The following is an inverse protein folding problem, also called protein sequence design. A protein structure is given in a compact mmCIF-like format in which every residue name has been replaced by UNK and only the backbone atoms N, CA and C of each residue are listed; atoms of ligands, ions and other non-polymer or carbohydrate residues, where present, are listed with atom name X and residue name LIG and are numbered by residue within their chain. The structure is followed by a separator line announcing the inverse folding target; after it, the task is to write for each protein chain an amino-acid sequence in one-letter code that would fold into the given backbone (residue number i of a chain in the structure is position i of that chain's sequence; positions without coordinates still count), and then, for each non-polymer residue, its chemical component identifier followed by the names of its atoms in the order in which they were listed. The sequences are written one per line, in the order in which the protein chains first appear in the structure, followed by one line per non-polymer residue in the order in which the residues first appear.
data_IF_751743584618
#
_entry.id   IF_751743584618
#
_cell.length_a   1.000
_cell.length_b   1.000
_cell.length_c   1.000
_cell.angle_alpha   90.00
_cell.angle_beta   90.00
_cell.angle_gamma   90.00
#
_symmetry.space_group_name_H-M   'P 1'
#
loop_
_entity.id
_entity.type
_entity.pdbx_description
1 polymer ?
#
# COMPACT_ATOMS: atom_id res chain seq x y z
N UNK A 1 -19.96 12.76 11.04
CA UNK A 1 -20.03 11.08 11.46
C UNK A 1 -20.25 10.26 10.02
N UNK A 2 -19.37 9.54 9.88
CA UNK A 2 -19.65 8.35 8.69
C UNK A 2 -20.89 7.27 9.41
N UNK A 3 -21.63 7.06 8.46
CA UNK A 3 -23.27 6.73 8.53
C UNK A 3 -22.68 5.09 9.47
N UNK A 4 -22.72 4.28 10.30
CA UNK A 4 -22.90 3.08 10.68
C UNK A 4 -23.41 2.08 9.67
N UNK A 5 -22.42 1.08 9.14
CA UNK A 5 -22.76 0.01 8.42
C UNK A 5 -24.10 -1.10 9.08
N UNK A 6 -24.79 -0.97 8.55
CA UNK A 6 -26.09 -1.67 8.41
C UNK A 6 -26.26 -3.15 8.33
N UNK A 7 -25.22 -3.95 8.06
CA UNK A 7 -25.33 -5.27 8.01
C UNK A 7 -25.37 -6.13 9.61
N UNK A 8 -26.65 -6.71 9.69
CA UNK A 8 -25.93 -7.33 11.25
C UNK A 8 -25.84 -8.07 11.10
N UNK A 9 -25.24 -8.91 9.95
CA UNK A 9 -24.56 -10.36 10.03
C UNK A 9 -22.97 -10.45 9.37
N UNK A 10 -22.18 -10.58 10.26
CA UNK A 10 -20.31 -10.31 10.19
C UNK A 10 -20.39 -11.89 9.87
N UNK A 11 -19.57 -11.94 9.01
CA UNK A 11 -18.89 -13.41 8.99
C UNK A 11 -17.30 -13.46 8.80
N UNK A 12 -17.08 -13.69 10.00
CA UNK A 12 -15.55 -13.74 10.66
C UNK A 12 -14.98 -14.61 10.48
N UNK A 13 -15.42 -15.94 10.01
CA UNK A 13 -14.96 -16.90 9.72
C UNK A 13 -14.18 -17.18 7.99
N UNK A 14 -13.42 -17.96 8.36
CA UNK A 14 -12.38 -18.01 6.26
C UNK A 14 -13.80 -19.10 5.72
N UNK A 15 -13.55 -19.25 4.58
CA UNK A 15 -14.56 -19.88 3.73
C UNK A 15 -14.26 -21.36 4.02
N UNK A 16 -15.38 -22.40 3.75
CA UNK A 16 -15.45 -23.74 3.66
C UNK A 16 -13.42 -24.14 2.58
N UNK A 17 -13.19 -23.57 1.97
CA UNK A 17 -11.98 -24.22 1.08
C UNK A 17 -10.82 -23.77 2.24
N UNK A 18 -10.89 -23.14 3.54
CA UNK A 18 -9.77 -23.03 4.10
C UNK A 18 -8.92 -24.75 4.55
N UNK A 19 -9.83 -25.26 4.67
CA UNK A 19 -9.76 -26.39 5.95
C UNK A 19 -9.04 -27.57 4.69
N UNK A 20 -9.52 -27.29 3.07
CA UNK A 20 -8.78 -28.54 2.52
C UNK A 20 -7.88 -28.10 1.73
N UNK A 21 -7.41 -26.65 1.97
CA UNK A 21 -6.46 -25.88 1.46
C UNK A 21 -5.33 -26.00 2.59
N UNK A 22 -5.65 -26.62 3.71
CA UNK A 22 -4.57 -26.84 5.13
C UNK A 22 -4.84 -25.42 5.85
N UNK A 23 -5.08 -24.42 5.80
CA UNK A 23 -5.02 -22.95 6.27
C UNK A 23 -5.54 -23.33 7.93
N UNK A 24 -4.73 -22.89 8.95
CA UNK A 24 -4.75 -23.07 10.39
C UNK A 24 -4.93 -21.43 10.52
N UNK A 25 -6.40 -20.77 11.35
CA UNK A 25 -6.32 -19.83 12.03
C UNK A 25 -5.65 -19.88 13.31
N UNK A 26 -4.30 -18.44 13.61
CA UNK A 26 -3.77 -18.52 14.09
C UNK A 26 -4.87 -17.98 16.25
N UNK A 27 -4.22 -18.78 16.97
CA UNK A 27 -5.04 -18.68 18.43
C UNK A 27 -4.82 -17.11 18.89
N UNK A 28 -5.81 -16.82 19.48
CA UNK A 28 -5.89 -15.50 20.11
C UNK A 28 -4.48 -15.11 20.96
N UNK A 29 -3.68 -16.15 21.59
CA UNK A 29 -2.06 -15.65 21.90
C UNK A 29 -1.54 -14.88 21.31
N UNK A 30 -1.41 -15.95 19.69
CA UNK A 30 -0.49 -15.86 18.61
C UNK A 30 -0.73 -14.68 18.30
N UNK A 31 -2.11 -13.85 18.01
CA UNK A 31 -2.39 -12.51 17.66
C UNK A 31 -2.12 -11.83 18.98
N UNK A 32 -2.10 -11.85 20.04
CA UNK A 32 -1.78 -10.54 20.86
C UNK A 32 -0.09 -9.99 20.62
N UNK A 33 0.60 -11.72 20.50
CA UNK A 33 1.97 -11.62 20.09
C UNK A 33 2.00 -10.85 19.39
N UNK A 34 1.50 -11.01 17.90
CA UNK A 34 1.80 -10.44 16.85
C UNK A 34 1.83 -8.85 17.11
N UNK A 35 0.98 -8.72 17.39
CA UNK A 35 0.52 -7.06 18.01
C UNK A 35 2.14 -6.69 18.72
N UNK A 36 2.52 -6.92 19.22
CA UNK A 36 3.24 -6.53 19.84
C UNK A 36 4.78 -5.77 19.46
N UNK A 37 5.68 -5.12 19.43
CA UNK A 37 6.68 -4.60 19.28
C UNK A 37 8.01 -6.27 19.86
N UNK A 38 7.98 -6.94 20.78
CA UNK A 38 8.53 -7.67 21.33
C UNK A 38 8.61 -8.88 20.48
N UNK A 39 6.90 -9.62 20.29
CA UNK A 39 6.45 -10.39 19.57
C UNK A 39 5.99 -11.73 20.38
N UNK A 40 5.75 -11.07 21.80
CA UNK A 40 5.43 -12.36 22.64
C UNK A 40 4.18 -11.71 23.49
N UNK A 41 3.60 -12.93 24.03
CA UNK A 41 2.51 -13.11 24.48
C UNK A 41 2.83 -12.30 25.82
N UNK A 42 1.86 -11.93 26.47
CA UNK A 42 2.11 -10.82 28.05
C UNK A 42 1.79 -11.98 29.01
N UNK A 43 2.86 -12.16 30.33
CA UNK A 43 2.12 -12.67 31.51
C UNK A 43 0.72 -12.76 31.80
N UNK A 44 0.10 -13.63 32.33
CA UNK A 44 -1.21 -14.23 32.37
C UNK A 44 -1.78 -12.66 33.53
N UNK A 45 -1.17 -12.65 34.48
CA UNK A 45 -1.26 -11.87 35.86
C UNK A 45 -1.15 -10.07 35.35
N UNK A 46 -1.04 -9.64 34.49
CA UNK A 46 -1.46 -8.26 33.76
C UNK A 46 -2.91 -7.65 33.57
N UNK A 47 -3.29 -6.95 34.24
CA UNK A 47 -4.82 -6.68 33.06
C UNK A 47 -4.51 -6.17 31.74
N UNK A 48 -5.04 -6.46 31.13
CA UNK A 48 -5.28 -6.37 30.02
C UNK A 48 -5.24 -7.26 28.86
N UNK A 49 -5.12 -9.10 29.12
CA UNK A 49 -4.91 -9.86 28.90
C UNK A 49 -6.25 -10.48 28.33
N UNK A 50 -7.77 -10.11 27.63
CA UNK A 50 -8.49 -10.29 27.29
C UNK A 50 -8.23 -10.74 25.91
N UNK A 51 -8.36 -11.92 25.59
CA UNK A 51 -8.88 -12.68 24.20
C UNK A 51 -9.41 -11.52 23.52
N UNK A 52 -8.73 -10.95 22.34
CA UNK A 52 -8.86 -9.95 21.21
C UNK A 52 -10.52 -10.49 20.83
N UNK A 53 -11.16 -10.03 20.53
CA UNK A 53 -12.60 -10.18 19.87
C UNK A 53 -12.43 -10.15 18.36
N UNK A 54 -13.33 -11.34 18.23
CA UNK A 54 -13.55 -12.05 16.97
C UNK A 54 -13.10 -11.18 15.48
N UNK A 55 -13.75 -9.70 15.87
CA UNK A 55 -13.81 -8.73 15.17
C UNK A 55 -12.39 -7.94 14.71
N UNK A 56 -12.32 -7.93 15.95
CA UNK A 56 -10.43 -7.13 15.92
C UNK A 56 -9.43 -7.55 15.16
N UNK A 57 -9.40 -9.14 14.54
CA UNK A 57 -8.37 -10.17 14.16
C UNK A 57 -9.45 -11.37 12.95
N UNK A 58 -10.30 -10.62 11.94
CA UNK A 58 -11.34 -11.52 11.20
C UNK A 58 -10.46 -12.77 10.39
N UNK A 59 -10.43 -13.75 10.38
CA UNK A 59 -9.83 -14.56 9.54
C UNK A 59 -9.67 -14.34 8.26
N UNK A 60 -9.04 -14.61 7.06
CA UNK A 60 -8.91 -14.29 5.57
C UNK A 60 -10.17 -15.31 4.95
N UNK A 61 -10.82 -14.46 3.89
CA UNK A 61 -11.17 -15.33 3.65
C UNK A 61 -11.22 -16.80 3.01
N UNK A 62 -9.57 -16.75 2.56
CA UNK A 62 -9.20 -18.32 1.90
C UNK A 62 -9.74 -18.76 0.67
N UNK A 63 -9.59 -18.29 -0.56
CA UNK A 63 -10.52 -18.64 -1.94
C UNK A 63 -9.51 -19.59 -2.86
N UNK A 64 -10.45 -20.41 -3.75
CA UNK A 64 -9.49 -21.16 -4.48
C UNK A 64 -8.51 -20.20 -5.12
N UNK A 65 -7.04 -20.45 -5.27
CA UNK A 65 -6.06 -19.95 -5.94
C UNK A 65 -5.84 -18.66 -5.76
N UNK A 66 -5.90 -18.56 -4.49
CA UNK A 66 -5.46 -17.12 -3.09
C UNK A 66 -3.81 -17.85 -2.45
N UNK A 67 -2.76 -16.92 -2.39
CA UNK A 67 -1.95 -17.13 -1.84
C UNK A 67 -2.16 -17.94 -0.70
N UNK A 68 -2.67 -17.68 0.25
CA UNK A 68 -2.94 -18.38 1.10
C UNK A 68 -3.57 -20.10 1.32
N UNK A 69 -4.37 -20.35 -0.38
CA UNK A 69 -5.10 -21.30 -0.34
C UNK A 69 -3.50 -22.24 -1.14
N UNK A 70 -2.51 -21.50 -1.64
CA UNK A 70 -1.17 -22.21 -2.50
C UNK A 70 -0.24 -22.66 -1.46
N UNK A 71 0.40 -21.81 -0.44
CA UNK A 71 0.87 -21.69 0.75
C UNK A 71 0.53 -21.30 1.80
N UNK A 72 -0.66 -22.36 2.49
CA UNK A 72 -0.99 -22.13 4.37
C UNK A 72 -0.45 -21.92 5.13
N UNK A 73 0.72 -22.54 4.44
CA UNK A 73 2.04 -21.91 5.94
C UNK A 73 2.57 -20.53 5.64
N UNK A 74 2.19 -19.68 4.98
CA UNK A 74 3.45 -18.75 4.50
C UNK A 74 3.32 -17.74 5.96
N UNK A 75 4.27 -17.22 6.26
CA UNK A 75 4.84 -16.75 7.77
C UNK A 75 3.60 -15.10 6.90
N UNK A 76 2.82 -14.69 8.15
CA UNK A 76 2.03 -13.29 8.15
C UNK A 76 2.79 -12.54 9.19
N UNK A 77 2.57 -11.20 8.47
CA UNK A 77 3.12 -10.56 9.07
C UNK A 77 2.99 -10.12 10.95
N UNK A 78 4.13 -9.64 11.72
CA UNK A 78 3.94 -9.20 12.97
C UNK A 78 4.39 -7.66 13.27
N UNK A 79 3.87 -7.17 13.77
CA UNK A 79 4.44 -5.92 14.73
C UNK A 79 5.87 -5.65 14.88
N UNK A 80 6.74 -6.85 15.34
CA UNK A 80 8.14 -6.97 15.59
C UNK A 80 8.64 -7.50 14.15
N UNK A 81 7.83 -7.98 13.25
CA UNK A 81 8.89 -8.13 11.85
C UNK A 81 9.13 -7.08 11.17
N UNK A 82 7.50 -6.19 11.04
CA UNK A 82 7.46 -4.67 10.30
C UNK A 82 8.43 -3.52 10.97
N UNK A 83 8.45 -3.71 12.52
CA UNK A 83 9.64 -3.11 13.06
C UNK A 83 10.69 -3.34 12.62
N UNK A 84 11.40 -4.57 12.17
CA UNK A 84 12.52 -4.90 12.12
C UNK A 84 13.15 -5.14 10.26
N UNK A 85 11.89 -4.44 9.57
CA UNK A 85 11.80 -4.41 8.46
C UNK A 85 13.00 -3.48 7.91
N UNK A 86 13.58 -3.88 7.16
CA UNK A 86 15.16 -2.79 6.80
C UNK A 86 14.56 -1.58 5.72
N UNK A 87 14.10 -1.60 5.24
CA UNK A 87 13.13 -1.24 4.05
C UNK A 87 12.26 -0.37 4.50
N UNK A 88 11.48 -0.05 6.11
CA UNK A 88 10.64 0.26 6.68
C UNK A 88 11.47 1.68 6.94
N UNK A 89 10.54 2.72 6.50
CA UNK A 89 10.36 4.29 6.76
C UNK A 89 10.07 4.49 8.28
N UNK A 90 11.17 4.73 9.05
CA UNK A 90 10.97 4.93 10.29
C UNK A 90 9.79 6.02 10.70
N UNK A 91 8.63 6.02 11.19
CA UNK A 91 7.98 7.24 11.37
C UNK A 91 8.88 7.64 13.12
N UNK A 92 9.30 8.83 13.05
CA UNK A 92 9.45 9.89 13.44
C UNK A 92 8.84 11.13 14.06
N UNK A 93 9.41 11.63 14.74
CA UNK A 93 8.94 13.48 15.18
C UNK A 93 8.92 14.14 13.91
N UNK A 94 9.68 13.95 13.19
CA UNK A 94 10.52 14.75 11.90
C UNK A 94 9.31 13.66 10.81
N UNK A 95 9.30 13.17 10.77
CA UNK A 95 8.88 12.23 9.30
C UNK A 95 7.61 11.69 9.86
N UNK A 96 6.63 11.94 10.94
CA UNK A 96 5.35 11.47 10.95
C UNK A 96 4.11 11.95 9.89
N UNK A 97 4.53 12.94 8.89
CA UNK A 97 3.44 13.32 8.12
C UNK A 97 3.38 12.23 6.63
N UNK A 98 2.40 11.77 6.50
CA UNK A 98 2.31 11.49 5.11
C UNK A 98 1.89 12.33 4.22
N UNK A 99 2.94 12.53 3.28
CA UNK A 99 2.72 13.79 2.08
C UNK A 99 1.75 13.18 0.83
N UNK A 100 0.68 13.64 0.42
CA UNK A 100 0.67 12.98 -1.14
C UNK A 100 1.09 14.51 -1.96
N UNK A 101 1.76 14.06 -3.18
CA UNK A 101 1.87 15.05 -3.82
C UNK A 101 1.23 14.80 -5.61
N UNK A 102 1.00 16.13 -5.73
CA UNK A 102 -0.10 16.31 -7.14
C UNK A 102 0.71 15.66 -8.14
N UNK A 103 0.20 14.95 -9.41
CA UNK A 103 0.51 13.78 -10.49
C UNK A 103 1.62 15.16 -11.23
N UNK A 104 2.63 14.52 -11.60
CA UNK A 104 3.86 15.45 -12.30
C UNK A 104 3.73 15.75 -13.65
N UNK A 105 3.60 17.06 -13.63
CA UNK A 105 3.85 17.90 -15.06
C UNK A 105 4.62 16.69 -15.89
N UNK A 106 4.04 16.73 -17.38
CA UNK A 106 5.32 16.10 -18.38
C UNK A 106 5.98 16.89 -19.32
N UNK A 107 7.08 16.91 -19.06
CA UNK A 107 7.96 17.89 -20.02
C UNK A 107 7.93 17.04 -21.83
N UNK A 108 8.15 18.34 -22.34
CA UNK A 108 8.11 18.22 -24.10
C UNK A 108 9.18 17.06 -24.69
N UNK A 109 10.07 16.76 -23.65
CA UNK A 109 11.46 15.14 -24.15
C UNK A 109 10.67 14.18 -23.79
N UNK A 110 10.22 14.09 -23.10
CA UNK A 110 9.29 13.14 -22.47
C UNK A 110 7.92 12.54 -22.93
N UNK A 111 6.87 12.88 -23.73
CA UNK A 111 5.55 13.57 -24.10
C UNK A 111 5.60 12.18 -24.13
N UNK A 112 5.83 10.76 -24.49
CA UNK A 112 5.01 9.76 -24.61
C UNK A 112 4.57 8.96 -22.94
N UNK A 113 5.37 9.72 -22.39
CA UNK A 113 4.76 9.59 -20.95
C UNK A 113 3.30 9.43 -20.12
N UNK A 114 2.87 11.04 -21.26
CA UNK A 114 1.16 10.96 -21.33
C UNK A 114 0.20 9.53 -21.74
N UNK A 115 1.20 8.67 -22.16
CA UNK A 115 0.10 7.73 -22.65
C UNK A 115 -0.10 6.67 -21.06
N UNK A 116 0.72 6.91 -20.01
CA UNK A 116 0.81 5.97 -18.82
C UNK A 116 -0.14 6.01 -17.94
N UNK A 117 -0.66 7.08 -18.41
CA UNK A 117 -2.36 7.66 -17.66
C UNK A 117 -3.41 6.98 -18.21
N UNK A 118 -3.64 6.55 -19.14
CA UNK A 118 -4.23 6.16 -20.57
C UNK A 118 -4.76 4.72 -19.95
N UNK A 119 -5.27 4.00 -19.43
CA UNK A 119 -6.23 2.70 -18.92
C UNK A 119 -6.20 1.87 -20.81
N UNK A 120 -5.51 0.49 -20.75
CA UNK A 120 -5.61 0.17 -21.60
C UNK A 120 -6.74 -0.91 -21.89
N UNK A 121 -7.67 -0.69 -23.44
CA UNK A 121 -8.36 -1.45 -23.40
C UNK A 121 -8.75 -2.62 -23.72
N UNK A 122 -9.01 -3.78 -23.47
CA UNK A 122 -8.94 -5.06 -24.81
C UNK A 122 -9.77 -4.12 -25.82
N UNK A 123 -9.26 -4.61 -27.55
CA UNK A 123 -9.83 -4.42 -28.49
C UNK A 123 -11.25 -4.83 -28.47
N UNK A 124 -12.51 -3.97 -28.88
CA UNK A 124 -13.67 -3.99 -29.15
C UNK A 124 -14.55 -3.52 -28.20
N UNK A 125 -14.09 -3.32 -26.43
CA UNK A 125 -14.31 -2.77 -25.63
C UNK A 125 -14.37 -1.17 -25.36
N UNK A 126 -14.96 -0.62 -26.60
CA UNK A 126 -14.60 0.86 -26.77
C UNK A 126 -15.59 1.56 -25.63
N UNK A 127 -15.69 1.67 -24.43
CA UNK A 127 -16.10 2.42 -23.65
C UNK A 127 -14.91 3.79 -23.10
N UNK A 128 -14.60 4.45 -24.41
CA UNK A 128 -13.67 5.71 -23.76
C UNK A 128 -14.30 6.66 -23.17
N UNK A 129 -14.86 6.32 -22.31
CA UNK A 129 -15.29 6.86 -20.72
C UNK A 129 -13.96 7.85 -20.08
N UNK A 130 -14.04 9.20 -20.16
CA UNK A 130 -12.99 9.87 -19.94
C UNK A 130 -12.69 9.88 -18.50
N UNK A 131 -12.31 8.66 -17.68
CA UNK A 131 -12.44 9.23 -16.31
C UNK A 131 -11.39 10.68 -15.86
N UNK A 132 -12.22 11.27 -15.35
CA UNK A 132 -11.59 11.97 -14.47
C UNK A 132 -10.25 11.93 -13.45
N UNK A 133 -9.48 12.53 -13.61
CA UNK A 133 -8.41 12.44 -12.53
C UNK A 133 -8.60 12.67 -11.36
N UNK A 134 -8.75 11.95 -10.02
CA UNK A 134 -8.98 12.01 -8.80
C UNK A 134 -8.40 13.55 -8.54
N UNK A 135 -9.09 14.40 -7.81
CA UNK A 135 -8.85 15.62 -7.24
C UNK A 135 -7.59 15.13 -5.82
N UNK A 136 -6.62 15.43 -5.65
CA UNK A 136 -5.43 15.63 -4.58
C UNK A 136 -6.08 15.66 -3.50
N UNK A 137 -7.07 16.19 -2.98
CA UNK A 137 -7.73 16.72 -2.26
C UNK A 137 -8.44 15.74 -1.58
N UNK A 138 -9.40 14.99 -2.95
CA UNK A 138 -10.10 13.33 -2.21
C UNK A 138 -9.15 12.27 -1.81
N UNK A 139 -7.84 12.55 -2.94
CA UNK A 139 -6.91 11.28 -2.12
C UNK A 139 -6.45 11.82 -0.74
N UNK A 140 -6.17 13.28 -0.74
CA UNK A 140 -6.06 13.33 1.03
C UNK A 140 -6.70 12.56 2.30
N UNK A 141 -8.39 12.74 1.86
CA UNK A 141 -9.28 13.04 2.32
C UNK A 141 -9.05 11.08 3.15
N UNK A 142 -9.08 10.52 1.14
CA UNK A 142 -9.91 9.20 1.73
C UNK A 142 -8.40 8.64 2.47
N UNK A 143 -6.76 9.20 2.10
CA UNK A 143 -5.83 8.30 2.94
C UNK A 143 -5.86 8.93 4.51
N UNK A 144 -6.10 10.09 4.89
CA UNK A 144 -6.69 10.54 6.29
C UNK A 144 -7.82 9.65 6.85
N UNK A 145 -8.65 8.76 6.51
CA UNK A 145 -9.41 8.03 6.92
C UNK A 145 -8.98 6.78 7.42
N UNK A 146 -7.49 6.48 7.33
CA UNK A 146 -6.93 5.14 7.25
C UNK A 146 -5.46 5.56 8.07
N UNK A 147 -5.30 6.35 8.11
CA UNK A 147 -3.98 7.23 8.74
C UNK A 147 -4.36 7.91 9.80
N UNK A 148 -4.79 7.69 10.88
CA UNK A 148 -5.36 8.11 11.65
C UNK A 148 -4.69 8.67 12.93
N UNK A 149 -3.42 8.05 12.82
CA UNK A 149 -2.46 8.36 13.84
C UNK A 149 -1.05 9.56 12.93
N UNK A 150 -1.42 9.67 12.18
CA UNK A 150 -0.68 10.09 10.85
C UNK A 150 -1.17 11.36 10.52
N UNK A 151 -0.48 12.57 10.71
CA UNK A 151 -1.22 13.72 9.43
C UNK A 151 -0.59 13.17 8.14
N UNK A 152 -1.99 13.40 7.07
CA UNK A 152 -1.93 13.56 5.81
C UNK A 152 -2.11 15.05 5.14
N UNK A 153 -0.89 15.33 4.28
CA UNK A 153 -1.40 16.81 3.63
C UNK A 153 -0.68 16.28 2.55
N UNK A 154 -1.10 17.36 1.92
CA UNK A 154 -1.43 17.96 0.28
C UNK A 154 0.13 19.07 0.29
N UNK A 155 0.99 18.56 -0.68
CA UNK A 155 2.63 19.25 -0.70
C UNK A 155 2.28 19.80 -1.98
N UNK A 156 2.33 20.82 -2.49
CA UNK A 156 2.13 21.51 -3.75
C UNK A 156 3.06 22.09 -4.29
N UNK A 157 4.12 22.26 -3.25
CA UNK A 157 5.68 22.41 -3.94
C UNK A 157 6.94 21.80 -3.14
N UNK A 158 7.97 21.77 -4.14
CA UNK A 158 7.79 22.16 -5.43
C UNK A 158 7.07 21.23 -6.24
N UNK A 159 6.63 21.90 -7.67
CA UNK A 159 6.46 21.52 -8.51
C UNK A 159 7.41 20.39 -9.03
N UNK A 160 6.22 19.00 -9.17
CA UNK A 160 6.79 18.40 -9.33
C UNK A 160 6.83 17.83 -11.42
N UNK A 161 7.96 17.50 -12.11
CA UNK A 161 7.84 17.30 -13.80
C UNK A 161 8.76 16.38 -13.94
N UNK A 162 7.91 15.57 -15.07
CA UNK A 162 8.93 14.33 -15.93
C UNK A 162 9.74 15.03 -16.24
N UNK A 163 11.04 14.61 -16.92
CA UNK A 163 12.07 15.13 -17.81
C UNK A 163 12.54 14.36 -18.65
N UNK A 164 13.61 14.48 -19.74
CA UNK A 164 14.54 13.48 -20.17
C UNK A 164 15.53 13.52 -19.21
N UNK A 165 16.49 12.53 -19.19
CA UNK A 165 17.47 12.02 -17.93
C UNK A 165 18.34 11.88 -19.01
N UNK A 166 19.55 13.07 -19.19
CA UNK A 166 20.93 13.59 -20.04
C UNK A 166 21.48 12.93 -19.30
N UNK A 167 21.95 11.44 -19.46
CA UNK A 167 23.28 10.71 -19.16
C UNK A 167 24.47 11.19 -20.01
N UNK A 168 25.16 11.83 -19.97
CA UNK A 168 26.56 11.70 -20.25
C UNK A 168 27.35 10.49 -20.83
N UNK A 169 26.95 9.74 -20.43
CA UNK A 169 27.34 8.12 -20.92
C UNK A 169 27.24 8.13 -22.40
N UNK A 170 28.17 8.06 -23.04
CA UNK A 170 27.68 7.25 -24.32
C UNK A 170 26.58 5.87 -24.08
N UNK A 171 25.70 5.53 -24.95
CA UNK A 171 24.93 4.57 -24.72
C UNK A 171 25.48 3.40 -25.22
N UNK A 172 25.85 2.55 -24.42
CA UNK A 172 26.83 1.12 -25.04
C UNK A 172 25.32 0.61 -25.51
N UNK A 173 25.66 -0.31 -27.09
CA UNK A 173 24.29 -0.71 -27.64
C UNK A 173 23.31 -1.76 -27.01
N UNK A 174 23.86 -2.00 -26.18
CA UNK A 174 22.85 -3.09 -25.53
C UNK A 174 21.87 -2.45 -24.04
N UNK A 175 21.89 -1.39 -23.51
CA UNK A 175 21.18 -0.97 -22.76
C UNK A 175 19.77 -0.94 -23.13
N UNK A 176 19.07 -2.28 -22.64
CA UNK A 176 17.78 -1.83 -22.75
C UNK A 176 16.63 -1.42 -22.38
N UNK A 177 16.96 -0.66 -20.84
CA UNK A 177 16.68 0.39 -19.92
C UNK A 177 16.51 2.43 -20.68
N UNK A 178 15.39 2.40 -20.75
CA UNK A 178 15.42 3.67 -20.83
C UNK A 178 15.32 4.53 -19.55
N UNK A 179 15.65 5.96 -19.44
CA UNK A 179 15.51 6.61 -18.17
C UNK A 179 14.67 7.46 -17.94
N UNK A 180 14.40 8.50 -17.35
CA UNK A 180 13.42 9.34 -16.99
C UNK A 180 14.38 10.48 -15.57
N UNK A 181 13.72 11.56 -15.61
CA UNK A 181 14.26 12.24 -14.51
C UNK A 181 12.50 12.54 -13.86
N UNK A 182 12.31 12.76 -12.45
CA UNK A 182 11.40 13.65 -11.74
C UNK A 182 12.45 14.85 -10.90
N UNK A 183 11.91 15.77 -11.70
CA UNK A 183 12.37 16.92 -11.15
C UNK A 183 11.64 17.36 -10.21
N UNK A 184 12.50 17.76 -8.63
CA UNK A 184 11.73 18.24 -7.55
C UNK A 184 12.34 19.24 -6.83
N UNK A 185 12.28 20.58 -7.55
CA UNK A 185 12.75 21.64 -7.36
C UNK A 185 14.47 22.02 -7.92
N UNK A 186 14.92 21.76 -7.19
CA UNK A 186 16.75 22.17 -7.78
C UNK A 186 17.35 20.76 -7.72
N UNK A 187 16.20 19.06 -7.31
CA UNK A 187 17.11 18.36 -7.56
C UNK A 187 16.03 17.28 -9.01
N UNK A 188 16.87 15.95 -9.34
CA UNK A 188 16.06 15.33 -10.04
C UNK A 188 16.54 14.01 -9.70
N UNK A 189 15.13 12.63 -9.93
CA UNK A 189 15.56 11.28 -9.26
C UNK A 189 15.40 10.32 -10.79
N UNK A 190 16.29 9.88 -10.95
CA UNK A 190 16.15 9.11 -12.25
C UNK A 190 15.48 8.20 -11.84
N UNK A 191 14.55 7.75 -12.84
CA UNK A 191 13.50 6.53 -12.76
C UNK A 191 13.42 6.12 -13.76
N UNK A 192 13.52 4.56 -13.70
CA UNK A 192 13.63 3.57 -15.36
C UNK A 192 12.03 3.67 -15.35
N UNK A 193 11.90 3.70 -16.82
CA UNK A 193 11.07 4.12 -18.05
C UNK A 193 10.72 2.40 -18.70
#
# INVERSE_FOLDING_TARGET
MKPRCEHDQLCLAPSSHAQPAGYARRTAQQLIAATRPSGRTPKPKSQGNAAPEASTFPAPLVLPGDDLSLDPKYDAQSLKSWLQEPERNAVTEERKTVYVVPVPSVGTKVKHMKEWIQPKFPAGTATKAQIPRPDPKEVVEYLAAFYTNLPVKLLSKPKLQFMSWDDDRPAKKRSKASYVALAIGSEAIRIRA
#
